data_IF_636785386479
#
_entry.id   IF_636785386479
#
_cell.length_a   1.000
_cell.length_b   1.000
_cell.length_c   1.000
_cell.angle_alpha   90.00
_cell.angle_beta   90.00
_cell.angle_gamma   90.00
#
_symmetry.space_group_name_H-M   'P 1'
#
loop_
_entity.id
_entity.type
_entity.pdbx_description
1 polymer ?
#
# COMPACT_ATOMS: atom_id res chain seq x y z
N UNK A 1 19.03 58.30 18.39
CA UNK A 1 18.08 56.73 18.47
C UNK A 1 17.36 56.69 17.08
N UNK A 2 18.63 55.42 16.77
CA UNK A 2 18.49 54.75 15.60
C UNK A 2 17.32 53.85 15.60
N UNK A 3 16.05 53.15 15.08
CA UNK A 3 15.57 52.39 15.03
C UNK A 3 15.97 51.13 14.06
N UNK A 4 16.51 50.36 14.70
CA UNK A 4 16.41 48.96 14.11
C UNK A 4 15.47 48.66 13.35
N UNK A 5 14.51 48.11 11.87
CA UNK A 5 14.10 47.81 11.38
C UNK A 5 14.50 46.22 11.43
N UNK A 6 13.42 45.61 12.04
CA UNK A 6 13.67 43.84 12.15
C UNK A 6 12.81 43.19 10.92
N UNK A 7 13.51 42.81 9.20
CA UNK A 7 12.98 42.44 8.42
C UNK A 7 13.07 40.71 8.86
N UNK A 8 11.90 40.53 9.39
CA UNK A 8 11.28 39.44 9.04
C UNK A 8 11.12 38.62 7.46
N UNK A 9 12.44 37.81 7.35
CA UNK A 9 12.33 36.66 6.52
C UNK A 9 11.28 35.50 6.56
N UNK A 10 10.18 35.75 6.18
CA UNK A 10 9.62 35.07 5.66
C UNK A 10 9.54 34.04 4.76
N UNK A 11 10.41 32.77 4.84
CA UNK A 11 10.44 31.58 4.52
C UNK A 11 8.95 31.30 4.04
N UNK A 12 9.04 31.73 2.52
CA UNK A 12 7.91 31.03 1.73
C UNK A 12 8.15 29.40 1.77
N UNK A 13 6.60 28.12 2.17
CA UNK A 13 7.68 26.82 1.99
C UNK A 13 7.69 26.51 0.46
N UNK A 14 8.67 25.81 0.57
CA UNK A 14 9.24 25.63 -0.83
C UNK A 14 8.48 24.36 -1.19
N UNK A 15 7.27 24.40 -1.77
CA UNK A 15 6.18 23.20 -2.48
C UNK A 15 7.78 22.19 -3.21
N UNK A 16 7.87 21.00 -2.58
CA UNK A 16 8.63 20.33 -3.15
C UNK A 16 7.95 19.84 -4.37
N UNK A 17 7.79 20.33 -5.57
CA UNK A 17 7.69 19.36 -6.94
C UNK A 17 8.22 18.21 -7.08
N UNK A 18 7.43 17.04 -6.94
CA UNK A 18 7.36 16.02 -7.01
C UNK A 18 8.42 15.41 -8.23
N UNK A 19 8.99 14.91 -8.57
CA UNK A 19 10.17 14.52 -9.63
C UNK A 19 8.86 13.67 -10.96
N UNK A 20 8.84 14.55 -12.32
CA UNK A 20 8.04 13.78 -13.38
C UNK A 20 7.66 12.45 -13.61
N UNK A 21 9.02 12.02 -13.38
CA UNK A 21 9.16 10.04 -13.41
C UNK A 21 8.46 9.57 -12.10
N UNK A 22 9.09 10.28 -10.80
CA UNK A 22 8.21 9.44 -9.57
C UNK A 22 6.24 9.49 -10.12
N UNK A 23 5.60 10.32 -10.54
CA UNK A 23 4.23 10.57 -10.90
C UNK A 23 3.90 9.48 -11.89
N UNK A 24 5.02 9.10 -12.89
CA UNK A 24 4.52 8.24 -13.62
C UNK A 24 4.49 6.70 -13.29
N UNK A 25 6.27 6.61 -12.64
CA UNK A 25 6.02 5.23 -11.67
C UNK A 25 5.08 4.66 -10.97
N UNK A 26 4.57 6.32 -9.99
CA UNK A 26 3.25 6.03 -9.08
C UNK A 26 1.89 5.86 -10.26
N UNK A 27 1.54 6.27 -11.43
CA UNK A 27 0.86 6.25 -12.27
C UNK A 27 0.44 4.55 -12.89
N UNK A 28 1.90 4.00 -13.16
CA UNK A 28 1.91 2.52 -13.24
C UNK A 28 1.03 1.75 -12.24
N UNK A 29 1.39 1.93 -11.04
CA UNK A 29 0.87 1.21 -10.00
C UNK A 29 -0.48 1.00 -9.90
N UNK A 30 -1.45 1.98 -10.63
CA UNK A 30 -2.79 1.78 -10.84
C UNK A 30 -3.09 0.51 -12.11
N UNK A 31 -2.26 0.42 -12.82
CA UNK A 31 -2.31 -1.20 -13.88
C UNK A 31 -2.62 -2.23 -12.85
N UNK A 32 -1.85 -2.59 -12.25
CA UNK A 32 -2.84 -4.17 -11.17
C UNK A 32 -3.30 -4.02 -10.54
N UNK A 33 -3.72 -2.23 -10.06
CA UNK A 33 -5.23 -2.02 -9.16
C UNK A 33 -5.53 -2.35 -9.77
N UNK A 34 -6.25 -1.32 -11.14
CA UNK A 34 -7.39 -1.78 -12.08
C UNK A 34 -7.72 -3.01 -12.62
N UNK A 35 -6.56 -4.08 -12.84
CA UNK A 35 -6.59 -5.48 -12.84
C UNK A 35 -7.31 -6.37 -11.68
N UNK A 36 -6.67 -6.14 -10.82
CA UNK A 36 -7.59 -6.96 -9.37
C UNK A 36 -8.90 -6.28 -9.34
N UNK A 37 -9.42 -5.07 -9.39
CA UNK A 37 -10.96 -4.23 -9.56
C UNK A 37 -11.58 -5.46 -10.16
N UNK A 38 -10.84 -5.70 -11.55
CA UNK A 38 -12.02 -6.10 -12.72
C UNK A 38 -12.07 -7.57 -12.21
N UNK A 39 -10.69 -8.39 -11.61
CA UNK A 39 -11.12 -9.62 -11.30
C UNK A 39 -12.27 -9.61 -10.47
N UNK A 40 -12.14 -9.02 -9.50
CA UNK A 40 -13.18 -8.55 -8.18
C UNK A 40 -14.22 -8.58 -8.41
N UNK A 41 -14.67 -7.23 -9.51
CA UNK A 41 -16.02 -6.97 -10.10
C UNK A 41 -16.63 -8.26 -10.49
N UNK A 42 -15.83 -8.62 -11.57
CA UNK A 42 -15.85 -9.93 -12.16
C UNK A 42 -16.65 -11.16 -11.24
N UNK A 43 -15.95 -11.48 -10.13
CA UNK A 43 -16.53 -12.57 -9.72
C UNK A 43 -18.03 -11.97 -8.66
N UNK A 44 -17.83 -10.55 -8.24
CA UNK A 44 -18.96 -9.99 -7.98
C UNK A 44 -20.62 -9.86 -8.45
N UNK A 45 -20.10 -9.95 -10.27
CA UNK A 45 -21.19 -10.10 -10.96
C UNK A 45 -21.17 -11.53 -11.77
N UNK A 46 -20.83 -12.33 -11.13
CA UNK A 46 -20.62 -13.82 -11.35
C UNK A 46 -20.55 -14.57 -13.19
N UNK A 47 -19.71 -12.94 -13.41
CA UNK A 47 -19.22 -13.36 -14.15
C UNK A 47 -17.43 -14.53 -14.62
N UNK A 48 -17.89 -15.80 -15.22
CA UNK A 48 -16.45 -16.70 -15.44
C UNK A 48 -15.34 -16.10 -15.99
N UNK A 49 -14.45 -15.83 -15.56
CA UNK A 49 -12.95 -14.97 -16.30
C UNK A 49 -12.05 -16.51 -16.43
N UNK A 50 -11.97 -16.64 -14.80
CA UNK A 50 -11.07 -18.34 -14.67
C UNK A 50 -12.04 -19.14 -13.94
N UNK A 51 -11.16 -20.64 -14.50
CA UNK A 51 -11.59 -21.77 -14.32
C UNK A 51 -12.56 -22.08 -12.93
N UNK A 52 -12.29 -21.33 -11.96
CA UNK A 52 -12.69 -20.88 -10.63
C UNK A 52 -13.05 -19.99 -9.97
N UNK A 53 -14.22 -19.79 -9.66
CA UNK A 53 -14.47 -18.16 -8.82
C UNK A 53 -13.77 -17.92 -7.94
N UNK A 54 -13.28 -19.02 -7.35
CA UNK A 54 -12.37 -19.08 -6.06
C UNK A 54 -10.80 -18.73 -6.34
N UNK A 55 -10.26 -18.74 -7.35
CA UNK A 55 -9.00 -18.51 -8.14
C UNK A 55 -9.00 -16.71 -8.68
N UNK A 56 -10.40 -16.63 -9.25
CA UNK A 56 -10.59 -15.04 -9.71
C UNK A 56 -10.28 -14.01 -8.74
N UNK A 57 -11.22 -14.66 -7.83
CA UNK A 57 -10.45 -13.79 -6.30
C UNK A 57 -9.61 -13.59 -5.89
N UNK A 58 -8.95 -14.60 -5.72
CA UNK A 58 -7.51 -14.53 -5.01
C UNK A 58 -6.20 -13.28 -5.80
N UNK A 59 -6.69 -14.30 -7.43
CA UNK A 59 -5.66 -13.58 -8.50
C UNK A 59 -5.75 -11.63 -8.33
N UNK A 60 -7.60 -11.45 -8.17
CA UNK A 60 -7.96 -10.12 -8.30
C UNK A 60 -7.19 -9.49 -6.77
N UNK A 61 -7.30 -10.17 -5.43
CA UNK A 61 -6.53 -9.79 -4.32
C UNK A 61 -5.00 -9.82 -4.18
N UNK A 62 -4.58 -10.36 -5.12
CA UNK A 62 -2.57 -10.28 -5.03
C UNK A 62 -2.30 -9.01 -6.28
N UNK A 63 -3.28 -9.11 -7.24
CA UNK A 63 -2.78 -7.90 -8.21
C UNK A 63 -3.08 -6.31 -7.30
N UNK A 64 -4.68 -6.42 -6.22
CA UNK A 64 -4.67 -5.32 -5.66
C UNK A 64 -3.39 -5.24 -4.43
N UNK A 65 -2.90 -6.13 -3.83
CA UNK A 65 -1.65 -6.39 -3.23
C UNK A 65 -0.40 -5.43 -4.04
N UNK A 66 -0.27 -6.13 -4.68
CA UNK A 66 1.39 -5.68 -5.64
C UNK A 66 1.05 -4.20 -5.71
N UNK A 67 -0.07 -3.81 -5.92
CA UNK A 67 -0.55 -2.35 -6.83
C UNK A 67 0.06 -1.65 -5.08
N UNK A 68 -0.39 -1.74 -3.85
CA UNK A 68 -0.22 -1.31 -2.51
C UNK A 68 1.58 -1.23 -2.62
N UNK A 69 1.85 -2.82 -2.31
CA UNK A 69 3.30 -3.07 -2.34
C UNK A 69 4.38 -2.08 -3.52
N UNK A 70 4.29 -1.79 -4.52
CA UNK A 70 4.33 -1.00 -5.95
C UNK A 70 4.23 0.59 -5.10
N UNK A 71 3.47 1.03 -4.74
CA UNK A 71 3.15 2.52 -4.95
C UNK A 71 3.60 2.60 -3.34
N UNK A 72 4.32 1.66 -2.18
CA UNK A 72 4.47 2.29 -1.16
C UNK A 72 6.17 2.23 -1.56
N UNK A 73 6.49 1.30 -2.08
CA UNK A 73 8.25 1.05 -2.02
C UNK A 73 8.68 2.10 -3.29
N UNK A 74 7.95 2.96 -4.22
CA UNK A 74 7.85 3.95 -4.70
C UNK A 74 8.25 5.38 -3.97
N UNK A 75 6.86 5.39 -2.72
CA UNK A 75 7.52 6.47 -1.75
C UNK A 75 8.22 6.20 -0.81
N UNK A 76 9.25 4.89 -1.17
CA UNK A 76 10.58 4.79 0.17
C UNK A 76 9.89 4.51 1.77
N UNK A 77 8.31 3.96 1.61
CA UNK A 77 7.09 3.35 2.63
C UNK A 77 8.02 2.01 3.09
N UNK A 78 9.33 1.44 3.13
CA UNK A 78 9.59 0.32 3.20
C UNK A 78 8.51 -1.02 4.08
N UNK A 79 8.81 -0.01 5.26
CA UNK A 79 8.05 -0.80 6.29
C UNK A 79 6.26 -1.18 6.05
N UNK A 80 5.69 -0.26 5.34
CA UNK A 80 4.05 -0.76 4.24
C UNK A 80 4.28 -1.46 3.43
N UNK A 81 5.31 -1.55 2.38
CA UNK A 81 5.54 -2.17 1.22
C UNK A 81 5.68 -3.65 1.83
N UNK A 82 7.06 -3.74 2.99
CA UNK A 82 6.94 -5.38 3.40
C UNK A 82 5.52 -6.02 3.99
N UNK A 83 4.55 -4.89 4.69
CA UNK A 83 3.64 -5.57 5.31
C UNK A 83 2.48 -5.99 4.13
N UNK A 84 2.00 -5.34 3.16
CA UNK A 84 1.84 -5.64 2.20
C UNK A 84 2.51 -6.71 1.40
N UNK A 85 3.47 -6.56 1.16
CA UNK A 85 4.35 -7.98 0.39
C UNK A 85 3.95 -8.96 1.35
N UNK A 86 4.43 -8.81 2.37
CA UNK A 86 3.85 -10.32 3.22
C UNK A 86 1.99 -11.02 3.07
N UNK A 87 1.34 -10.28 2.81
CA UNK A 87 0.18 -10.45 2.15
C UNK A 87 -0.22 -10.88 1.16
N UNK A 88 0.60 -10.35 0.19
CA UNK A 88 0.90 -10.88 -1.49
C UNK A 88 1.36 -12.39 -1.43
N UNK A 89 2.41 -12.63 -0.53
CA UNK A 89 3.01 -14.33 -0.44
C UNK A 89 1.95 -14.93 0.13
N UNK A 90 1.20 -14.37 1.34
CA UNK A 90 0.55 -15.44 1.82
C UNK A 90 -0.57 -15.70 0.55
N UNK A 91 -1.05 -14.83 0.16
CA UNK A 91 -2.49 -15.19 -0.84
C UNK A 91 -1.83 -16.07 -2.10
N UNK A 92 -0.52 -15.85 -2.62
CA UNK A 92 -0.06 -16.21 -3.46
C UNK A 92 0.17 -18.42 -3.12
N UNK A 93 0.51 -18.51 -1.38
CA UNK A 93 0.49 -19.65 -0.69
C UNK A 93 -0.52 -20.26 -0.75
N UNK A 94 -1.58 -19.23 -0.64
CA UNK A 94 -2.98 -20.21 -0.79
C UNK A 94 -3.44 -20.70 -2.03
N UNK A 95 -2.92 -19.89 -3.05
CA UNK A 95 -3.39 -20.64 -4.11
C UNK A 95 -2.65 -21.35 -5.01
N UNK A 96 -1.43 -21.64 -4.64
CA UNK A 96 -0.14 -23.10 -5.09
C UNK A 96 -0.58 -24.09 -4.41
N UNK A 97 -0.96 -24.08 -3.04
CA UNK A 97 -0.80 -25.15 -1.80
C UNK A 97 -2.30 -25.41 -1.93
N UNK A 98 -2.89 -25.95 -2.03
CA UNK A 98 -4.15 -26.34 -1.29
C UNK A 98 -4.67 -27.51 -0.05
N UNK A 99 -2.92 -27.25 0.10
CA UNK A 99 -2.89 -28.55 1.87
C UNK A 99 -3.42 -27.80 2.56
N UNK A 100 -3.39 -27.92 3.79
CA UNK A 100 -3.58 -27.65 5.63
C UNK A 100 -2.69 -27.28 5.93
N UNK A 101 -0.94 -27.76 5.77
CA UNK A 101 0.04 -27.18 6.49
C UNK A 101 0.09 -25.76 5.37
N UNK A 102 -0.47 -25.85 4.37
CA UNK A 102 0.12 -24.27 3.46
C UNK A 102 -0.57 -23.46 3.73
N UNK A 103 -1.46 -23.44 4.43
CA UNK A 103 -2.89 -22.92 4.57
C UNK A 103 -2.39 -21.80 6.09
N UNK A 104 -1.98 -22.94 6.85
CA UNK A 104 -1.38 -22.71 8.15
C UNK A 104 -0.12 -21.69 8.08
N UNK A 105 0.91 -21.88 7.39
CA UNK A 105 1.76 -21.40 6.75
C UNK A 105 1.77 -20.03 6.66
N UNK A 106 0.35 -19.48 5.55
CA UNK A 106 -0.24 -18.65 4.56
C UNK A 106 -0.68 -17.21 5.86
N UNK A 107 -1.56 -18.11 6.58
CA UNK A 107 -2.20 -17.51 7.29
C UNK A 107 -0.96 -17.08 8.53
N UNK A 108 -0.12 -18.03 9.32
CA UNK A 108 1.05 -16.74 9.98
C UNK A 108 1.94 -16.22 9.41
N UNK A 109 2.15 -16.02 8.19
CA UNK A 109 3.06 -15.32 7.23
C UNK A 109 1.76 -13.47 7.04
N UNK A 110 1.00 -13.98 6.44
CA UNK A 110 -0.46 -12.92 6.65
C UNK A 110 -0.75 -12.09 7.70
N UNK A 111 -0.62 -12.27 9.01
CA UNK A 111 -0.62 -12.30 10.74
C UNK A 111 0.31 -11.20 10.65
N UNK A 112 1.50 -11.63 10.40
CA UNK A 112 2.93 -10.72 10.66
C UNK A 112 2.66 -9.90 9.59
N UNK A 113 1.84 -9.83 8.48
CA UNK A 113 1.82 -8.59 7.44
C UNK A 113 1.11 -7.58 8.20
N UNK A 114 0.15 -7.92 8.60
CA UNK A 114 -1.15 -7.82 9.67
C UNK A 114 -0.51 -6.83 10.46
N UNK A 115 -0.08 -7.45 11.58
CA UNK A 115 0.71 -6.47 12.72
C UNK A 115 2.03 -5.40 12.13
N UNK A 116 2.53 -5.91 11.25
CA UNK A 116 3.12 -4.43 10.72
C UNK A 116 2.65 -3.40 10.44
N UNK A 117 1.40 -3.99 9.52
CA UNK A 117 0.58 -2.81 8.88
C UNK A 117 0.20 -2.03 9.90
N UNK A 118 -0.35 -3.05 10.95
CA UNK A 118 -0.72 -2.06 12.13
C UNK A 118 -0.17 -0.75 12.78
N UNK A 119 1.28 -1.28 13.57
CA UNK A 119 2.40 -1.24 14.06
C UNK A 119 2.64 0.43 12.94
N UNK A 120 3.16 0.11 11.53
CA UNK A 120 3.06 1.47 10.73
C UNK A 120 2.00 2.75 10.71
N UNK A 121 0.77 2.33 10.99
CA UNK A 121 -0.35 3.00 10.91
C UNK A 121 -0.80 3.51 11.84
N UNK A 122 -0.63 3.12 13.08
CA UNK A 122 -0.26 3.52 14.45
C UNK A 122 0.97 4.57 14.59
N UNK A 123 1.69 4.42 14.02
CA UNK A 123 3.48 5.35 14.13
C UNK A 123 2.95 6.43 13.43
N UNK A 124 1.98 6.13 12.05
CA UNK A 124 1.77 7.63 11.43
C UNK A 124 0.43 8.41 12.08
N UNK A 125 -0.20 7.61 12.70
CA UNK A 125 -1.06 8.10 13.60
C UNK A 125 -1.01 9.17 14.38
N UNK A 126 -0.13 8.62 15.59
CA UNK A 126 0.60 9.17 16.52
C UNK A 126 1.47 10.80 15.67
N UNK A 127 1.95 10.62 14.55
CA UNK A 127 3.01 11.42 14.48
C UNK A 127 2.10 12.20 14.01
N UNK A 128 0.73 12.51 13.52
CA UNK A 128 -0.34 13.16 13.10
C UNK A 128 -0.59 14.37 14.15
N UNK A 129 -1.10 13.62 15.27
CA UNK A 129 -1.81 14.25 16.09
C UNK A 129 -0.76 14.86 17.06
N UNK A 130 0.82 14.67 17.35
CA UNK A 130 1.83 15.53 17.75
C UNK A 130 2.14 16.76 16.21
N UNK A 131 1.99 17.06 15.17
CA UNK A 131 2.17 17.81 14.48
C UNK A 131 0.79 18.66 14.60
N UNK A 132 -0.09 18.34 14.45
CA UNK A 132 -1.48 19.27 14.94
C UNK A 132 -1.12 20.04 16.06
N UNK A 133 -0.71 19.47 17.25
CA UNK A 133 -0.31 20.01 18.79
C UNK A 133 0.65 21.34 18.65
N UNK A 134 1.05 20.91 17.65
CA UNK A 134 2.22 22.07 17.57
C UNK A 134 2.19 23.37 16.48
N UNK A 135 0.54 23.46 15.84
CA UNK A 135 0.56 24.25 15.31
C UNK A 135 -0.85 25.37 16.10
#
# INVERSE_FOLDING_TARGET
MAKKSSKKNTKKPSTKRSSPAKNVFLALTLVPFVIGVIFIGAWVLDLEVLDTPQSQVTVGIFFFLISFVASNAIQKRWRLAAGWGLLAVADIVTLVWLNVAAQIVALSIGLIGVILLGIEFYSQFQQNKLDKAKK
#
